data_IF_664087477941
#
_entry.id   IF_664087477941
#
_cell.length_a   1.000
_cell.length_b   1.000
_cell.length_c   1.000
_cell.angle_alpha   90.00
_cell.angle_beta   90.00
_cell.angle_gamma   90.00
#
_symmetry.space_group_name_H-M   'P 1'
#
loop_
_entity.id
_entity.type
_entity.pdbx_description
1 polymer ?
#
# COMPACT_ATOMS: atom_id res chain seq x y z
N UNK A 1 -6.09 22.87 -23.86
CA UNK A 1 -6.32 21.61 -24.30
C UNK A 1 -6.98 20.81 -23.27
N UNK A 2 -7.08 20.37 -22.24
CA UNK A 2 -8.16 20.32 -21.36
C UNK A 2 -9.35 20.73 -20.87
N UNK A 3 -9.20 22.12 -21.25
CA UNK A 3 -10.86 22.49 -21.66
C UNK A 3 -11.55 22.92 -22.50
N UNK A 4 -10.90 22.09 -23.70
CA UNK A 4 -11.73 22.26 -25.24
C UNK A 4 -11.78 20.69 -25.17
N UNK A 5 -11.43 19.62 -24.64
CA UNK A 5 -11.68 18.09 -24.87
C UNK A 5 -12.86 18.00 -23.52
N UNK A 6 -12.85 18.81 -22.47
CA UNK A 6 -13.89 18.84 -21.24
C UNK A 6 -15.43 20.01 -22.24
N UNK A 7 -15.07 20.14 -22.84
CA UNK A 7 -16.44 21.22 -23.64
C UNK A 7 -16.64 20.09 -24.77
N UNK A 8 -15.99 19.67 -25.39
CA UNK A 8 -16.52 18.48 -26.51
C UNK A 8 -16.73 17.10 -25.70
N UNK A 9 -16.24 16.63 -24.41
CA UNK A 9 -16.85 15.56 -24.14
C UNK A 9 -18.04 15.87 -23.32
N UNK A 10 -18.47 16.99 -22.61
CA UNK A 10 -19.82 17.89 -22.48
C UNK A 10 -20.54 18.12 -23.83
N UNK A 11 -20.45 18.49 -24.94
CA UNK A 11 -21.21 18.28 -25.70
C UNK A 11 -21.43 17.34 -26.68
N UNK A 12 -20.51 16.19 -26.75
CA UNK A 12 -20.43 14.86 -26.63
C UNK A 12 -21.37 13.78 -25.49
N UNK A 13 -22.27 14.21 -24.79
CA UNK A 13 -22.31 13.41 -23.71
C UNK A 13 -22.22 12.27 -23.22
N UNK A 14 -20.29 12.51 -23.32
CA UNK A 14 -19.37 11.14 -23.06
C UNK A 14 -19.60 11.06 -21.72
N UNK A 15 -19.47 9.93 -21.03
CA UNK A 15 -19.58 9.62 -19.61
C UNK A 15 -18.05 9.63 -19.18
N UNK A 16 -17.22 9.91 -20.23
CA UNK A 16 -16.16 9.93 -19.87
C UNK A 16 -15.20 10.75 -18.84
N UNK A 17 -14.40 10.45 -17.33
CA UNK A 17 -14.26 10.49 -16.58
C UNK A 17 -13.15 11.76 -16.52
N UNK A 18 -13.10 12.68 -15.60
CA UNK A 18 -11.94 13.43 -15.64
C UNK A 18 -10.25 13.75 -15.41
N UNK A 19 -10.21 11.91 -15.05
CA UNK A 19 -8.89 11.36 -15.00
C UNK A 19 -8.65 10.95 -16.42
N UNK A 20 -9.73 10.22 -17.37
CA UNK A 20 -9.52 9.65 -18.59
C UNK A 20 -8.97 11.34 -19.51
N UNK A 21 -9.71 12.20 -19.32
CA UNK A 21 -9.70 13.38 -20.12
C UNK A 21 -7.99 13.96 -20.15
N UNK A 22 -7.65 14.08 -18.60
CA UNK A 22 -6.48 14.37 -18.79
C UNK A 22 -4.92 13.06 -18.89
N UNK A 23 -5.88 12.18 -19.23
CA UNK A 23 -4.48 10.96 -19.87
C UNK A 23 -4.27 11.28 -20.83
N UNK A 24 -5.45 11.53 -21.60
CA UNK A 24 -5.51 11.98 -23.37
C UNK A 24 -4.53 13.14 -23.49
N UNK A 25 -5.31 14.32 -22.41
CA UNK A 25 -4.10 15.68 -22.34
C UNK A 25 -2.88 14.97 -22.39
N UNK A 26 -1.97 14.31 -21.68
CA UNK A 26 -0.71 14.12 -21.53
C UNK A 26 -0.35 12.92 -22.59
N UNK A 27 -1.50 12.27 -23.33
CA UNK A 27 -0.82 11.15 -24.29
C UNK A 27 -0.81 12.34 -25.53
N UNK A 28 -1.97 13.24 -25.67
CA UNK A 28 -1.68 14.60 -26.35
C UNK A 28 -0.11 15.01 -26.77
N UNK A 29 -0.03 15.69 -25.56
CA UNK A 29 1.63 16.13 -25.16
C UNK A 29 2.44 15.54 -25.33
N UNK A 30 2.56 14.22 -25.03
CA UNK A 30 3.74 13.41 -25.62
C UNK A 30 4.00 13.30 -27.33
N UNK A 31 3.04 13.11 -27.51
CA UNK A 31 2.75 13.08 -29.45
C UNK A 31 3.51 14.34 -30.08
N UNK A 32 3.53 15.34 -29.01
CA UNK A 32 3.93 16.46 -29.44
C UNK A 32 3.01 17.51 -30.10
N UNK A 33 1.79 17.48 -29.93
CA UNK A 33 0.57 18.24 -30.14
C UNK A 33 0.75 19.46 -28.96
N UNK A 34 0.69 20.85 -29.18
CA UNK A 34 0.21 22.03 -28.31
C UNK A 34 -1.04 22.64 -28.91
N UNK A 35 -1.69 22.25 -29.50
CA UNK A 35 -3.00 22.97 -29.46
C UNK A 35 -3.78 21.46 -30.39
N UNK A 36 -5.34 21.37 -29.89
CA UNK A 36 -6.16 20.44 -30.49
C UNK A 36 -7.32 21.24 -31.37
N UNK A 37 -7.93 21.48 -32.54
CA UNK A 37 -8.63 22.20 -33.42
C UNK A 37 -9.91 21.20 -32.97
N UNK A 38 -11.12 22.14 -32.32
CA UNK A 38 -12.51 21.55 -31.87
C UNK A 38 -13.29 20.48 -33.09
N UNK A 39 -13.03 20.56 -34.14
CA UNK A 39 -12.79 19.33 -34.99
C UNK A 39 -12.22 17.75 -34.79
N UNK A 40 -10.69 17.84 -34.44
CA UNK A 40 -10.11 16.97 -33.67
C UNK A 40 -10.18 16.24 -32.47
N UNK A 41 -10.33 16.92 -31.67
CA UNK A 41 -11.01 17.11 -30.24
C UNK A 41 -12.48 15.92 -30.20
N UNK A 42 -13.57 16.30 -31.39
CA UNK A 42 -14.43 15.47 -31.94
C UNK A 42 -14.13 14.58 -31.67
N UNK A 43 -13.09 13.99 -32.35
CA UNK A 43 -12.80 12.75 -33.26
C UNK A 43 -12.43 12.10 -32.09
N UNK A 44 -11.11 12.30 -31.54
CA UNK A 44 -10.43 12.33 -30.16
C UNK A 44 -11.69 11.29 -29.20
N UNK A 45 -12.32 11.83 -28.68
CA UNK A 45 -14.02 11.83 -28.04
C UNK A 45 -14.61 10.87 -28.56
N UNK A 46 -15.02 11.06 -29.57
CA UNK A 46 -16.29 9.77 -30.40
C UNK A 46 -15.01 8.73 -30.19
N UNK A 47 -13.59 8.63 -30.83
CA UNK A 47 -13.05 7.58 -30.50
C UNK A 47 -12.87 6.88 -29.00
N UNK A 48 -12.67 7.77 -28.58
CA UNK A 48 -12.32 7.42 -27.16
C UNK A 48 -13.66 6.67 -25.99
N UNK A 49 -14.77 7.00 -26.92
CA UNK A 49 -15.78 7.10 -26.33
C UNK A 49 -16.34 5.24 -26.75
N UNK A 50 -16.22 4.92 -27.94
CA UNK A 50 -16.23 4.00 -28.66
C UNK A 50 -15.49 2.76 -28.11
N UNK A 51 -14.09 3.22 -28.32
CA UNK A 51 -13.37 2.34 -27.01
C UNK A 51 -13.84 1.82 -25.58
N UNK A 52 -14.11 3.41 -25.12
CA UNK A 52 -15.46 2.74 -23.49
C UNK A 52 -16.10 1.56 -23.88
N UNK A 53 -17.04 2.38 -24.75
CA UNK A 53 -18.21 0.93 -24.52
C UNK A 53 -17.85 -0.26 -24.92
N UNK A 54 -17.06 -0.75 -26.16
CA UNK A 54 -16.19 -2.07 -26.76
C UNK A 54 -15.69 -2.54 -25.13
N UNK A 55 -14.60 -1.71 -24.37
CA UNK A 55 -14.30 -2.05 -23.04
C UNK A 55 -14.75 -1.96 -22.03
N UNK A 56 -16.42 -2.39 -21.99
CA UNK A 56 -17.26 -3.20 -20.79
C UNK A 56 -17.47 -4.19 -20.90
N UNK A 57 -17.08 -4.76 -19.78
CA UNK A 57 -17.39 -5.92 -19.81
C UNK A 57 -19.33 -6.29 -20.23
N UNK A 58 -19.07 -7.82 -20.53
CA UNK A 58 -20.21 -8.37 -21.54
C UNK A 58 -21.53 -8.84 -20.33
N UNK A 59 -22.55 -8.42 -20.53
CA UNK A 59 -23.51 -8.57 -19.16
C UNK A 59 -23.80 -10.21 -19.48
N UNK A 60 -23.68 -10.90 -18.10
CA UNK A 60 -24.07 -12.59 -17.92
C UNK A 60 -22.71 -13.08 -18.11
N UNK A 61 -21.55 -12.09 -18.03
CA UNK A 61 -19.68 -13.08 -18.51
C UNK A 61 -20.29 -13.42 -16.58
N UNK A 62 -19.18 -14.76 -16.70
CA UNK A 62 -18.96 -15.39 -15.79
C UNK A 62 -17.67 -14.90 -14.88
N UNK A 63 -18.44 -13.52 -14.47
CA UNK A 63 -16.95 -12.54 -13.48
C UNK A 63 -15.81 -12.97 -12.39
N UNK A 64 -16.62 -13.82 -11.63
CA UNK A 64 -16.26 -14.51 -10.27
C UNK A 64 -15.55 -15.96 -10.61
N UNK A 65 -15.53 -16.64 -11.35
CA UNK A 65 -15.18 -17.79 -11.98
C UNK A 65 -13.87 -17.03 -12.56
N UNK A 66 -13.80 -16.28 -13.77
CA UNK A 66 -12.31 -16.02 -14.16
C UNK A 66 -11.83 -15.40 -13.15
N UNK A 67 -12.09 -14.27 -12.33
CA UNK A 67 -11.55 -13.68 -11.05
C UNK A 67 -11.08 -14.46 -10.22
N UNK A 68 -11.99 -15.91 -9.60
CA UNK A 68 -11.33 -16.71 -8.71
C UNK A 68 -9.69 -17.37 -9.40
N UNK A 69 -10.26 -17.88 -10.91
CA UNK A 69 -8.76 -18.71 -11.70
C UNK A 69 -7.60 -17.66 -11.73
N UNK A 70 -7.86 -16.19 -12.05
CA UNK A 70 -7.15 -14.95 -12.38
C UNK A 70 -6.35 -15.23 -10.91
N UNK A 71 -6.64 -14.83 -9.88
CA UNK A 71 -5.97 -14.85 -8.59
C UNK A 71 -5.22 -15.66 -8.21
N UNK A 72 -6.04 -17.24 -8.58
CA UNK A 72 -5.81 -18.59 -7.69
C UNK A 72 -4.23 -19.65 -8.28
N UNK A 73 -4.46 -19.02 -9.79
CA UNK A 73 -3.22 -19.66 -10.97
C UNK A 73 -2.03 -18.90 -10.38
N UNK A 74 -1.50 -17.40 -10.58
CA UNK A 74 -0.43 -17.39 -9.64
C UNK A 74 -0.16 -17.97 -8.29
N UNK A 75 -0.73 -18.31 -7.35
CA UNK A 75 -0.40 -18.69 -6.35
C UNK A 75 0.50 -19.91 -6.26
N UNK A 76 -0.04 -20.83 -7.69
CA UNK A 76 0.94 -22.10 -7.58
C UNK A 76 1.83 -21.58 -7.70
N UNK A 77 2.13 -20.76 -8.48
CA UNK A 77 3.67 -20.09 -9.24
C UNK A 77 4.38 -19.20 -8.01
N UNK A 78 3.75 -18.86 -7.05
CA UNK A 78 4.52 -18.15 -6.21
C UNK A 78 5.08 -19.36 -4.80
N UNK A 79 6.22 -20.02 -5.26
CA UNK A 79 6.80 -20.85 -5.04
C UNK A 79 8.53 -19.68 -4.37
N UNK A 80 8.80 -19.09 -3.63
CA UNK A 80 9.44 -18.81 -2.82
C UNK A 80 10.48 -17.64 -3.76
N UNK A 81 10.38 -16.60 -3.66
CA UNK A 81 11.23 -15.24 -3.97
C UNK A 81 12.30 -15.83 -2.82
N UNK A 82 13.47 -15.94 -3.42
CA UNK A 82 14.43 -15.88 -2.21
C UNK A 82 14.56 -14.84 -1.17
N UNK A 83 14.81 -15.08 0.23
CA UNK A 83 15.24 -14.23 1.27
C UNK A 83 15.94 -13.46 1.17
N UNK A 84 16.69 -12.64 0.07
CA UNK A 84 17.99 -12.18 0.48
C UNK A 84 17.59 -10.70 -0.16
N UNK A 85 16.65 -9.75 1.02
CA UNK A 85 16.88 -7.87 0.33
C UNK A 85 17.89 -7.61 1.45
N UNK A 86 19.05 -7.51 0.35
CA UNK A 86 20.46 -6.84 0.91
C UNK A 86 19.51 -5.61 1.68
N UNK A 87 19.93 -5.30 2.74
CA UNK A 87 19.87 -4.22 3.15
C UNK A 87 19.08 -2.98 3.71
N UNK A 88 17.89 -3.22 4.17
CA UNK A 88 16.90 -2.52 5.11
C UNK A 88 16.46 -3.51 5.98
N UNK A 89 15.89 -3.17 7.43
CA UNK A 89 15.69 -3.97 8.49
C UNK A 89 14.03 -3.98 8.45
N UNK A 90 13.48 -4.14 7.03
CA UNK A 90 12.27 -4.71 6.70
C UNK A 90 12.41 -6.26 7.76
N UNK A 91 11.92 -6.43 8.99
CA UNK A 91 11.23 -7.32 9.25
C UNK A 91 10.63 -8.50 8.13
N UNK A 92 11.46 -9.93 8.21
CA UNK A 92 10.98 -10.70 7.52
C UNK A 92 9.28 -11.76 7.85
N UNK A 93 8.64 -9.96 7.03
CA UNK A 93 6.91 -9.95 7.14
C UNK A 93 6.97 -11.30 6.10
N UNK A 94 5.67 -12.26 6.31
CA UNK A 94 5.20 -13.01 5.22
C UNK A 94 4.48 -12.78 4.33
N UNK A 95 5.62 -12.32 3.22
CA UNK A 95 5.42 -11.68 2.31
C UNK A 95 5.07 -12.31 1.10
N UNK A 96 4.02 -13.62 1.08
CA UNK A 96 4.13 -14.51 0.09
C UNK A 96 2.91 -14.91 -0.10
N UNK A 97 2.69 -16.20 -0.33
CA UNK A 97 1.21 -16.68 -0.24
C UNK A 97 0.46 -16.91 0.73
N UNK A 98 0.78 -17.15 2.08
CA UNK A 98 0.71 -17.37 3.27
C UNK A 98 -0.35 -15.96 3.77
N UNK A 99 0.08 -14.93 3.75
CA UNK A 99 -0.44 -13.37 3.98
C UNK A 99 -1.37 -13.61 2.59
N UNK A 100 -1.35 -13.94 1.86
CA UNK A 100 -2.90 -13.56 0.82
C UNK A 100 -4.24 -14.47 1.12
N UNK A 101 -3.94 -15.72 1.89
CA UNK A 101 -4.37 -17.04 2.42
C UNK A 101 -5.21 -16.25 3.77
N UNK A 102 -4.25 -15.36 4.83
CA UNK A 102 -4.55 -14.52 5.92
C UNK A 102 -5.88 -13.58 5.45
N UNK A 103 -5.88 -12.72 4.14
CA UNK A 103 -6.38 -11.98 4.50
C UNK A 103 -7.52 -12.62 3.69
N UNK A 104 -7.46 -13.17 2.34
CA UNK A 104 -9.09 -13.91 2.57
C UNK A 104 -10.22 -14.56 3.39
N UNK A 105 -8.84 -15.73 4.30
CA UNK A 105 -9.46 -16.27 5.25
C UNK A 105 -10.05 -15.22 6.60
N UNK A 106 -9.73 -14.06 6.61
CA UNK A 106 -10.35 -13.09 7.13
C UNK A 106 -9.85 -13.06 9.10
N UNK A 107 -8.66 -13.74 9.06
CA UNK A 107 -8.44 -14.07 10.35
C UNK A 107 -8.05 -13.48 11.35
N UNK A 108 -8.85 -13.41 12.49
CA UNK A 108 -8.83 -12.32 13.70
C UNK A 108 -7.50 -11.83 13.87
N UNK A 109 -6.07 -12.75 13.78
CA UNK A 109 -4.97 -12.09 14.09
C UNK A 109 -4.14 -13.04 13.16
N UNK A 110 -3.07 -11.81 12.08
CA UNK A 110 -2.68 -12.67 11.35
C UNK A 110 -1.22 -12.99 12.24
N UNK A 111 -0.31 -13.73 11.78
CA UNK A 111 0.66 -13.72 11.68
C UNK A 111 2.11 -13.49 12.41
N UNK A 112 1.88 -12.54 11.48
CA UNK A 112 2.84 -10.97 11.62
C UNK A 112 2.54 -9.83 11.47
N UNK A 113 1.92 -9.19 12.66
CA UNK A 113 1.12 -7.54 12.37
C UNK A 113 2.04 -7.19 12.33
N UNK A 114 2.00 -5.67 11.73
CA UNK A 114 3.27 -4.95 11.87
C UNK A 114 2.19 -3.53 11.50
N UNK A 115 2.62 -2.45 11.89
CA UNK A 115 2.03 -1.17 12.14
C UNK A 115 3.20 -0.23 11.58
N UNK A 116 2.68 0.62 10.58
CA UNK A 116 2.99 1.68 10.06
C UNK A 116 2.45 3.05 11.34
N UNK A 117 3.38 3.82 11.75
CA UNK A 117 3.06 4.40 13.03
C UNK A 117 3.75 6.19 12.15
N UNK A 118 2.64 6.97 11.84
CA UNK A 118 2.70 8.35 11.24
C UNK A 118 3.12 9.55 12.62
N UNK A 119 3.55 10.36 12.26
CA UNK A 119 3.96 11.47 13.80
C UNK A 119 3.64 12.41 12.83
N UNK A 120 2.88 13.38 13.37
CA UNK A 120 2.46 14.84 12.98
C UNK A 120 3.59 15.52 12.37
N UNK A 121 3.64 16.64 11.26
CA UNK A 121 4.57 17.56 11.09
C UNK A 121 5.09 18.66 11.88
N UNK A 122 3.81 18.88 12.77
CA UNK A 122 4.07 20.08 13.71
C UNK A 122 3.57 20.17 15.11
N UNK A 123 3.94 20.30 15.90
CA UNK A 123 3.91 20.27 17.30
C UNK A 123 2.36 21.49 17.35
N UNK A 124 1.67 21.84 18.34
CA UNK A 124 1.16 23.19 18.75
C UNK A 124 2.17 24.21 18.59
N UNK A 125 3.57 24.18 18.86
CA UNK A 125 4.37 25.65 18.74
C UNK A 125 5.34 25.46 17.01
N UNK A 126 4.31 25.05 16.51
CA UNK A 126 4.98 25.27 15.21
C UNK A 126 6.02 24.22 13.90
N UNK A 127 6.87 23.71 15.19
CA UNK A 127 8.36 23.22 15.12
C UNK A 127 7.66 21.51 14.59
N UNK A 128 8.58 20.94 13.75
CA UNK A 128 8.76 20.25 12.83
C UNK A 128 8.88 18.77 14.47
N UNK A 129 8.14 17.94 14.36
CA UNK A 129 8.15 16.95 14.84
C UNK A 129 8.83 15.68 14.40
N UNK A 130 8.43 15.13 13.32
CA UNK A 130 9.51 14.36 12.45
C UNK A 130 10.44 14.43 12.33
N UNK A 131 11.40 15.49 12.22
CA UNK A 131 12.35 15.82 11.96
C UNK A 131 13.57 15.35 13.05
N UNK A 132 13.19 15.83 14.63
CA UNK A 132 13.68 15.15 15.85
C UNK A 132 13.79 13.97 16.14
N UNK A 133 14.85 13.78 16.07
CA UNK A 133 15.28 11.85 16.45
C UNK A 133 14.85 12.21 18.02
N UNK A 134 14.82 12.55 18.95
CA UNK A 134 14.92 12.28 20.26
C UNK A 134 13.54 12.10 20.68
N UNK A 135 12.34 13.30 19.92
CA UNK A 135 11.29 13.02 20.41
C UNK A 135 10.66 11.67 19.82
N UNK A 136 11.22 11.12 18.57
CA UNK A 136 10.53 9.93 17.67
C UNK A 136 11.18 8.92 18.92
N UNK A 137 12.18 9.23 19.00
CA UNK A 137 12.93 7.99 19.99
C UNK A 137 12.22 7.63 21.52
N UNK A 138 11.71 9.08 22.31
CA UNK A 138 10.88 8.83 23.40
C UNK A 138 9.76 8.27 23.07
N UNK A 139 9.05 8.68 21.83
CA UNK A 139 7.37 8.11 21.34
C UNK A 139 7.76 6.39 21.24
N UNK A 140 9.25 5.99 20.40
CA UNK A 140 9.24 4.73 20.19
C UNK A 140 9.34 3.88 21.75
N UNK A 141 9.83 4.18 22.33
CA UNK A 141 10.22 3.79 23.88
C UNK A 141 8.99 3.63 24.30
N UNK A 142 8.22 4.67 24.41
CA UNK A 142 6.73 5.05 24.70
C UNK A 142 5.76 3.57 24.53
N UNK A 143 5.95 3.35 23.42
CA UNK A 143 5.30 2.09 22.53
C UNK A 143 5.62 0.58 22.92
N UNK A 144 6.98 0.85 22.90
CA UNK A 144 7.89 -0.65 23.44
C UNK A 144 7.35 -1.10 24.70
N UNK A 145 6.80 -2.34 24.78
CA UNK A 145 6.42 -2.53 25.64
C UNK A 145 7.74 -3.82 26.22
N UNK A 146 8.39 -3.57 27.03
CA UNK A 146 9.64 -4.71 27.66
C UNK A 146 9.22 -5.16 28.79
N UNK A 147 9.65 -6.41 29.32
CA UNK A 147 9.33 -7.19 29.95
C UNK A 147 9.85 -8.37 30.73
N UNK A 148 10.04 -8.28 31.99
CA UNK A 148 10.98 -8.33 32.81
C UNK A 148 12.02 -9.59 32.54
N UNK A 149 11.44 -10.34 31.78
CA UNK A 149 12.42 -11.60 30.50
C UNK A 149 12.75 -10.77 29.89
N UNK A 150 12.97 -9.99 29.03
CA UNK A 150 13.82 -9.16 28.08
C UNK A 150 14.88 -8.31 28.80
N UNK A 151 14.87 -8.05 29.43
CA UNK A 151 15.94 -7.56 30.73
C UNK A 151 16.51 -8.15 31.85
N UNK A 152 16.20 -9.24 32.21
CA UNK A 152 16.71 -10.06 32.92
C UNK A 152 16.82 -11.67 32.98
N UNK A 153 17.69 -12.45 33.49
CA UNK A 153 17.91 -13.59 33.61
C UNK A 153 17.01 -14.02 34.83
N UNK A 154 16.19 -15.08 34.53
CA UNK A 154 15.55 -15.77 35.70
C UNK A 154 16.20 -17.05 36.24
N UNK A 155 17.24 -17.06 37.71
CA UNK A 155 17.33 -17.90 38.24
C UNK A 155 16.41 -18.53 39.13
N UNK A 156 16.30 -20.01 39.64
CA UNK A 156 15.05 -20.22 40.42
C UNK A 156 15.84 -20.99 41.29
N UNK A 157 16.63 -20.83 42.74
CA UNK A 157 16.53 -21.76 43.58
C UNK A 157 15.92 -22.21 44.36
N UNK A 158 15.63 -23.70 44.67
CA UNK A 158 14.47 -24.56 44.76
C UNK A 158 14.38 -24.73 46.28
N UNK A 159 15.80 -24.99 46.54
CA UNK A 159 16.45 -25.31 47.83
C UNK A 159 16.43 -24.10 49.18
N UNK A 160 16.81 -23.13 49.05
CA UNK A 160 16.92 -21.86 49.69
C UNK A 160 15.76 -21.04 49.46
N UNK A 161 14.69 -21.23 48.46
CA UNK A 161 12.99 -20.69 48.06
C UNK A 161 13.65 -19.56 47.34
N UNK A 162 14.39 -18.93 46.78
CA UNK A 162 14.81 -17.79 46.56
C UNK A 162 14.76 -18.03 44.72
N UNK A 163 14.44 -16.24 44.09
CA UNK A 163 14.41 -16.33 42.93
C UNK A 163 15.69 -15.06 42.39
N UNK A 164 16.75 -15.51 41.99
CA UNK A 164 17.70 -14.55 41.47
C UNK A 164 17.47 -14.18 40.03
N UNK A 165 17.11 -12.62 40.25
CA UNK A 165 17.07 -11.70 38.92
C UNK A 165 18.54 -11.43 38.27
N UNK A 166 18.95 -11.86 37.53
CA UNK A 166 20.64 -11.10 36.90
C UNK A 166 19.89 -10.40 36.05
N UNK A 167 19.63 -9.06 36.46
CA UNK A 167 19.68 -8.03 35.44
C UNK A 167 20.63 -7.38 33.78
N UNK A 168 20.72 -7.67 32.89
CA UNK A 168 21.35 -7.51 31.48
C UNK A 168 21.69 -6.28 31.21
N UNK A 169 22.30 -5.55 31.64
CA UNK A 169 23.06 -3.84 31.28
C UNK A 169 22.64 -3.66 29.89
N UNK A 170 23.35 -4.59 28.93
CA UNK A 170 22.87 -4.47 27.67
C UNK A 170 21.12 -4.56 27.41
N UNK A 171 20.76 -4.98 27.51
CA UNK A 171 18.65 -4.67 27.32
C UNK A 171 18.23 -3.62 27.95
N UNK A 172 18.65 -2.54 29.04
CA UNK A 172 18.34 -1.40 29.71
C UNK A 172 18.78 -0.37 28.59
#
# INVERSE_FOLDING_TARGET
>A
MFIQLKKAAEESGSNLTPRMIDQLVQGLRSRGEKKVTAAKAKKIINSASNFYNDAKAVPHEAVGITTAQSIGEPGTQMTMRTFHYAGVATVNVTQGLPRIIEIVDARKVPQTPTMIIYMDEKNSKGKPLRTNEKLVRDLAASIETTTAIDIATIDVDVAQRNILLQLNNKNM
#
